data_IF_474827162116
#
_entry.id   IF_474827162116
#
_cell.length_a   1.000
_cell.length_b   1.000
_cell.length_c   1.000
_cell.angle_alpha   90.00
_cell.angle_beta   90.00
_cell.angle_gamma   90.00
#
_symmetry.space_group_name_H-M   'P 1'
#
loop_
_entity.id
_entity.type
_entity.pdbx_description
1 polymer ?
#
# COMPACT_ATOMS: atom_id res chain seq x y z
N UNK A 1 -3.14 -13.72 -63.76
CA UNK A 1 -4.06 -14.16 -62.82
C UNK A 1 -3.39 -15.01 -61.39
N UNK A 2 -2.75 -15.48 -61.50
CA UNK A 2 -2.21 -16.58 -60.65
C UNK A 2 -1.07 -15.59 -59.30
N UNK A 3 -0.54 -14.83 -60.51
CA UNK A 3 0.68 -13.21 -59.26
C UNK A 3 -0.20 -12.78 -58.26
N UNK A 4 -1.59 -11.92 -59.62
CA UNK A 4 -2.14 -11.03 -58.57
C UNK A 4 -2.82 -11.61 -57.17
N UNK A 5 -3.23 -13.17 -57.37
CA UNK A 5 -3.84 -13.46 -56.17
C UNK A 5 -3.21 -14.15 -55.01
N UNK A 6 -1.44 -13.88 -55.64
CA UNK A 6 -0.61 -14.51 -54.21
C UNK A 6 -0.16 -13.42 -53.82
N UNK A 7 -0.10 -12.29 -54.77
CA UNK A 7 -0.15 -10.85 -54.05
C UNK A 7 -0.95 -10.26 -52.57
N UNK A 8 -2.34 -10.53 -53.20
CA UNK A 8 -3.31 -10.48 -52.39
C UNK A 8 -3.61 -11.27 -51.07
N UNK A 9 -2.76 -12.15 -50.96
CA UNK A 9 -3.41 -13.58 -50.00
C UNK A 9 -1.90 -13.18 -48.87
N UNK A 10 -0.22 -12.26 -49.43
CA UNK A 10 0.53 -12.15 -48.73
C UNK A 10 -0.19 -10.82 -47.84
N UNK A 11 -0.88 -9.54 -49.23
CA UNK A 11 -0.98 -8.66 -47.96
C UNK A 11 -2.15 -8.72 -46.88
N UNK A 12 -2.96 -9.65 -47.56
CA UNK A 12 -3.79 -10.21 -46.33
C UNK A 12 -3.54 -10.42 -44.73
N UNK A 13 -2.36 -11.41 -44.98
CA UNK A 13 -1.87 -12.13 -43.89
C UNK A 13 -0.81 -11.24 -43.39
N UNK A 14 -0.13 -10.01 -44.08
CA UNK A 14 0.66 -8.91 -42.88
C UNK A 14 -0.14 -8.14 -42.37
N UNK A 15 -1.72 -7.59 -42.69
CA UNK A 15 -2.80 -7.20 -42.06
C UNK A 15 -3.45 -8.02 -40.92
N UNK A 16 -3.00 -9.39 -40.33
CA UNK A 16 -3.35 -10.09 -39.49
C UNK A 16 -2.52 -10.07 -38.01
N UNK A 17 -1.19 -9.56 -38.53
CA UNK A 17 0.20 -9.43 -37.46
C UNK A 17 0.14 -7.67 -37.09
N UNK A 18 -0.46 -7.04 -37.07
CA UNK A 18 -0.88 -5.21 -37.06
C UNK A 18 -1.40 -5.78 -35.65
N UNK A 19 -2.48 -6.50 -35.14
CA UNK A 19 -3.63 -6.16 -34.41
C UNK A 19 -2.83 -7.24 -33.19
N UNK A 20 -2.09 -6.85 -32.50
CA UNK A 20 -2.06 -7.70 -31.27
C UNK A 20 -0.49 -6.28 -30.58
N UNK A 21 -1.12 -4.81 -30.32
CA UNK A 21 -0.59 -4.58 -29.43
C UNK A 21 -1.50 -5.06 -27.91
N UNK A 22 -0.10 -5.57 -27.15
CA UNK A 22 -0.86 -6.34 -25.78
C UNK A 22 -0.76 -4.54 -25.15
N UNK A 23 -2.35 -4.03 -25.33
CA UNK A 23 -2.30 -3.10 -24.02
C UNK A 23 -2.15 -3.89 -22.62
N UNK A 24 -0.80 -3.45 -22.31
CA UNK A 24 -0.69 -4.24 -20.84
C UNK A 24 -2.08 -3.47 -20.20
N UNK A 25 -2.60 -4.46 -19.13
CA UNK A 25 -3.81 -4.27 -18.51
C UNK A 25 -3.43 -2.17 -17.87
N UNK A 26 -3.76 -1.76 -17.99
CA UNK A 26 -3.71 -0.54 -17.43
C UNK A 26 -3.66 -0.13 -15.53
N UNK A 27 -1.94 0.30 -15.38
CA UNK A 27 -1.75 -0.01 -14.03
C UNK A 27 -2.49 1.65 -13.29
N UNK A 28 -2.47 1.39 -12.20
CA UNK A 28 -3.33 2.55 -11.84
C UNK A 28 -2.13 3.07 -11.39
N UNK A 29 -2.25 5.19 -11.09
CA UNK A 29 -1.59 5.88 -11.07
C UNK A 29 -0.56 5.69 -9.49
N UNK A 30 -1.16 4.78 -8.64
CA UNK A 30 -0.55 4.74 -7.11
C UNK A 30 0.17 3.12 -7.51
N UNK A 31 0.32 2.54 -8.69
CA UNK A 31 0.13 1.02 -8.68
C UNK A 31 1.98 0.68 -8.05
N UNK A 32 2.83 1.28 -7.68
CA UNK A 32 3.80 1.19 -6.96
C UNK A 32 3.59 0.85 -5.46
N UNK A 33 2.64 1.65 -4.78
CA UNK A 33 2.62 2.23 -3.66
C UNK A 33 1.54 0.99 -3.50
N UNK A 34 0.40 0.87 -4.07
CA UNK A 34 -0.50 -0.34 -3.60
C UNK A 34 -0.28 -1.79 -3.55
N UNK A 35 -0.81 -2.44 -2.43
CA UNK A 35 -0.33 -3.89 -1.82
C UNK A 35 -0.89 -4.32 -0.70
N UNK A 36 -0.85 -5.50 -0.55
CA UNK A 36 -0.76 -5.89 0.87
C UNK A 36 -0.04 -5.73 1.68
N UNK A 37 0.34 -5.38 3.23
CA UNK A 37 1.15 -5.37 3.92
C UNK A 37 1.59 -5.96 5.27
N UNK A 38 1.93 -6.75 5.69
CA UNK A 38 2.43 -7.63 6.94
C UNK A 38 2.45 -7.00 8.00
N UNK A 39 2.03 -5.98 8.88
CA UNK A 39 2.50 -4.79 9.62
C UNK A 39 2.40 -5.85 11.38
N UNK A 40 2.99 -4.40 12.18
CA UNK A 40 2.86 -4.54 13.18
C UNK A 40 2.52 -3.09 13.84
N UNK A 41 2.20 -3.29 14.95
CA UNK A 41 1.67 -1.93 15.87
C UNK A 41 2.66 -1.18 17.28
N UNK A 42 3.20 -0.82 17.10
CA UNK A 42 3.97 -0.57 18.34
C UNK A 42 3.27 1.30 18.67
N UNK A 43 3.51 1.34 19.96
CA UNK A 43 3.80 2.61 21.06
C UNK A 43 5.04 3.29 20.80
N UNK A 44 4.92 4.47 20.07
CA UNK A 44 5.62 5.67 20.25
C UNK A 44 5.76 6.44 21.88
N UNK A 45 6.69 6.82 22.61
CA UNK A 45 6.82 7.94 23.46
C UNK A 45 7.97 8.78 23.52
N UNK A 46 7.88 9.76 23.25
CA UNK A 46 9.03 10.83 23.12
C UNK A 46 10.35 10.08 21.84
N UNK A 47 9.71 9.88 20.86
CA UNK A 47 10.46 9.11 19.86
C UNK A 47 10.77 7.79 20.01
N UNK A 48 10.71 7.40 20.60
CA UNK A 48 11.18 5.92 21.05
C UNK A 48 10.21 4.89 21.22
N UNK A 49 10.22 3.61 20.62
CA UNK A 49 9.39 2.10 20.37
C UNK A 49 9.44 1.56 22.04
N UNK A 50 10.86 1.71 22.53
CA UNK A 50 11.19 0.79 23.77
C UNK A 50 10.22 0.73 24.80
N UNK A 51 10.03 -0.63 24.40
CA UNK A 51 8.93 -1.73 26.16
C UNK A 51 7.65 -1.04 25.38
N UNK A 52 7.26 -1.01 24.09
CA UNK A 52 6.11 -0.67 23.47
C UNK A 52 6.24 -1.53 22.30
N UNK A 53 7.01 -2.42 22.00
CA UNK A 53 6.47 -2.96 20.78
C UNK A 53 5.28 -4.22 21.20
N UNK A 54 4.75 -4.42 19.70
CA UNK A 54 3.47 -5.18 19.99
C UNK A 54 2.55 -4.52 21.28
N UNK A 55 2.03 -3.24 20.81
CA UNK A 55 1.67 -2.86 22.62
C UNK A 55 0.33 -3.05 22.84
N UNK A 56 -0.77 -3.65 21.68
CA UNK A 56 -1.49 -4.60 21.91
C UNK A 56 -1.58 -6.36 22.11
N UNK A 57 -0.69 -6.68 21.82
CA UNK A 57 -0.46 -8.44 21.91
C UNK A 57 -0.93 -8.60 20.47
N UNK A 58 -1.28 -7.88 19.79
CA UNK A 58 -1.90 -8.29 18.06
C UNK A 58 -1.20 -9.40 17.37
N UNK A 59 0.39 -9.35 17.61
CA UNK A 59 1.26 -9.66 16.55
C UNK A 59 1.34 -8.99 15.30
N UNK A 60 1.37 -9.49 14.27
CA UNK A 60 1.29 -9.29 12.95
C UNK A 60 -0.06 -9.40 12.04
N UNK A 61 -0.59 -8.32 11.55
CA UNK A 61 -1.62 -8.33 10.90
C UNK A 61 -1.65 -7.84 9.07
N UNK A 62 -2.22 -8.55 8.47
CA UNK A 62 -2.54 -7.53 6.97
C UNK A 62 -3.60 -6.00 6.80
N UNK A 63 -2.59 -5.28 6.02
CA UNK A 63 -3.56 -3.83 6.06
C UNK A 63 -3.33 -3.40 3.97
N UNK A 64 -3.73 -2.56 3.98
CA UNK A 64 -4.01 -2.51 2.52
C UNK A 64 -3.68 -0.97 1.77
N UNK A 65 -3.35 -0.96 0.82
CA UNK A 65 -2.71 0.19 0.25
C UNK A 65 -3.18 0.04 -1.44
N UNK A 66 -4.20 0.98 -1.65
CA UNK A 66 -4.64 1.26 -2.85
C UNK A 66 -4.93 2.60 -3.66
N UNK A 67 -5.42 2.49 -5.05
CA UNK A 67 -5.50 3.74 -5.13
C UNK A 67 -6.98 4.61 -5.41
N UNK A 68 -7.64 5.70 -4.90
CA UNK A 68 -8.91 5.85 -5.05
C UNK A 68 -9.97 5.64 -6.26
N UNK A 69 -10.82 5.65 -6.12
CA UNK A 69 -11.91 6.08 -7.04
C UNK A 69 -11.50 6.84 -8.46
N UNK A 70 -10.69 7.91 -8.09
CA UNK A 70 -10.31 9.30 -9.03
C UNK A 70 -8.88 8.40 -9.63
N UNK A 71 -7.94 7.61 -8.97
CA UNK A 71 -7.04 7.17 -9.86
C UNK A 71 -6.12 8.28 -10.45
N UNK A 72 -5.72 9.22 -9.24
CA UNK A 72 -5.02 10.39 -9.89
C UNK A 72 -3.22 10.34 -8.88
N UNK A 73 -2.43 10.25 -9.18
CA UNK A 73 -1.30 9.91 -8.64
C UNK A 73 -1.09 10.72 -7.05
N UNK A 74 -1.33 11.69 -7.13
CA UNK A 74 -1.33 12.09 -5.76
C UNK A 74 -2.52 12.20 -4.76
N UNK A 75 -2.93 10.72 -4.77
CA UNK A 75 -4.16 10.09 -3.27
C UNK A 75 -3.84 9.24 -3.77
N UNK A 76 -4.14 7.93 -2.35
CA UNK A 76 -4.53 6.68 -2.27
C UNK A 76 -5.13 6.33 -0.93
N UNK A 77 -5.87 5.27 -1.30
CA UNK A 77 -6.03 4.73 0.20
C UNK A 77 -5.26 4.14 1.33
N UNK A 78 -5.45 4.08 2.32
CA UNK A 78 -4.52 3.05 3.60
C UNK A 78 -5.83 2.35 4.45
N UNK A 79 -5.89 1.24 4.32
CA UNK A 79 -7.08 0.64 5.34
C UNK A 79 -6.71 -0.37 6.03
N UNK A 80 -7.06 -0.77 7.29
CA UNK A 80 -6.53 -1.67 8.00
C UNK A 80 -7.37 -3.14 8.12
N UNK A 81 -8.71 -3.04 7.32
CA UNK A 81 -9.54 -4.00 6.78
C UNK A 81 -10.08 -4.74 7.90
N UNK A 82 -10.30 -3.70 9.49
CA UNK A 82 -10.86 -3.81 10.35
C UNK A 82 -10.33 -4.69 11.26
N UNK A 83 -9.17 -4.94 10.57
CA UNK A 83 -8.00 -5.23 11.82
C UNK A 83 -7.32 -4.81 12.90
N UNK A 84 -7.13 -4.00 13.49
CA UNK A 84 -6.83 -3.04 14.51
C UNK A 84 -7.92 -2.24 14.94
N UNK A 85 -8.30 -0.77 13.88
CA UNK A 85 -8.56 0.12 14.37
C UNK A 85 -9.68 0.43 13.86
N UNK A 86 -10.48 -0.39 12.58
CA UNK A 86 -11.27 -0.56 11.55
C UNK A 86 -10.99 0.96 11.05
N UNK A 87 -9.85 1.11 10.39
CA UNK A 87 -10.33 2.38 9.54
C UNK A 87 -9.33 2.61 7.93
N UNK A 88 -10.24 3.17 7.34
CA UNK A 88 -10.15 3.77 6.09
C UNK A 88 -9.76 4.81 5.83
N UNK A 89 -9.01 5.43 5.39
CA UNK A 89 -8.58 6.54 5.18
C UNK A 89 -7.95 7.14 4.25
N UNK A 90 -8.35 8.13 3.13
CA UNK A 90 -7.42 8.88 2.22
C UNK A 90 -6.26 9.54 2.61
N UNK A 91 -4.92 9.10 1.68
CA UNK A 91 -4.14 9.94 2.57
C UNK A 91 -3.56 10.65 1.12
N UNK A 92 -3.08 11.72 0.71
CA UNK A 92 -1.70 12.63 0.12
C UNK A 92 -0.64 11.59 0.21
N UNK A 93 -0.06 11.29 -1.32
CA UNK A 93 0.84 10.76 -1.26
C UNK A 93 1.86 10.94 -2.93
N UNK A 94 2.86 10.48 -2.38
CA UNK A 94 4.20 11.18 -3.98
C UNK A 94 4.47 9.84 -4.09
N UNK A 95 4.11 9.19 -5.14
CA UNK A 95 4.56 8.30 -6.30
C UNK A 95 5.91 7.77 -6.35
N UNK A 96 6.60 8.85 -7.08
CA UNK A 96 7.84 9.13 -7.13
C UNK A 96 8.79 8.73 -5.70
N UNK A 97 8.59 9.67 -4.99
CA UNK A 97 8.98 9.44 -3.40
C UNK A 97 8.77 8.71 -2.73
N UNK A 98 7.81 7.65 -2.63
CA UNK A 98 7.09 6.46 -2.37
C UNK A 98 6.49 6.95 -0.90
N UNK A 99 5.89 8.43 -0.41
CA UNK A 99 5.74 9.30 0.60
C UNK A 99 4.70 9.15 0.61
N UNK A 100 3.96 8.95 1.92
CA UNK A 100 2.61 9.59 2.13
C UNK A 100 1.95 9.88 3.32
N UNK A 101 0.94 10.95 3.70
CA UNK A 101 0.06 11.63 4.29
C UNK A 101 -1.19 12.22 5.04
N UNK A 102 -1.52 11.99 5.95
CA UNK A 102 -3.14 13.03 6.04
C UNK A 102 -3.26 13.84 7.37
N UNK A 103 -3.67 14.52 7.39
CA UNK A 103 -4.06 15.41 8.88
C UNK A 103 -5.51 15.43 9.25
N UNK A 104 -5.66 15.27 9.91
CA UNK A 104 -7.02 15.15 9.96
C UNK A 104 -8.36 14.79 9.41
N UNK A 105 -7.91 13.63 8.41
CA UNK A 105 -8.54 13.05 7.44
C UNK A 105 -9.71 11.98 7.91
N UNK A 106 -10.86 11.78 7.27
CA UNK A 106 -12.15 11.29 7.25
C UNK A 106 -11.80 9.79 7.68
N UNK A 107 -12.26 8.93 8.54
CA UNK A 107 -12.33 7.77 8.97
C UNK A 107 -13.11 7.22 7.97
N UNK A 108 -13.34 6.61 6.89
CA UNK A 108 -14.66 6.17 5.78
C UNK A 108 -15.05 4.53 6.49
N UNK A 109 -14.63 3.93 7.66
CA UNK A 109 -15.31 3.14 7.99
C UNK A 109 -15.99 3.96 9.06
N UNK A 110 -16.07 4.60 9.94
CA UNK A 110 -17.02 5.36 10.86
C UNK A 110 -16.73 6.73 11.34
N UNK A 111 -17.47 7.51 11.89
CA UNK A 111 -17.28 8.89 12.62
C UNK A 111 -16.17 8.92 13.77
N UNK A 112 -15.13 8.91 12.89
CA UNK A 112 -13.73 9.62 13.48
C UNK A 112 -12.60 9.95 12.74
N UNK A 113 -11.68 11.01 13.21
CA UNK A 113 -10.78 11.18 11.99
C UNK A 113 -9.23 10.71 12.41
N UNK A 114 -8.17 10.42 11.50
CA UNK A 114 -7.28 9.89 11.05
C UNK A 114 -5.45 10.65 10.59
N UNK A 115 -5.25 10.91 11.85
CA UNK A 115 -3.80 11.33 11.33
C UNK A 115 -2.41 10.62 10.88
N UNK A 116 -2.22 10.73 9.50
CA UNK A 116 -0.99 9.70 9.28
C UNK A 116 -0.12 10.41 8.90
N UNK A 117 1.72 10.61 9.88
CA UNK A 117 2.78 11.05 9.26
C UNK A 117 3.94 9.92 8.74
N UNK A 118 4.93 10.84 8.46
CA UNK A 118 5.78 9.78 7.73
C UNK A 118 5.47 8.88 7.00
N UNK A 119 4.62 8.54 6.13
CA UNK A 119 4.20 7.43 5.59
C UNK A 119 5.41 7.45 4.74
N UNK A 120 6.05 5.90 4.50
CA UNK A 120 7.02 5.76 3.59
C UNK A 120 6.65 4.42 3.04
N UNK A 121 7.28 4.23 2.07
CA UNK A 121 7.72 2.13 1.13
C UNK A 121 9.17 2.14 0.87
N UNK A 122 9.99 1.84 0.71
CA UNK A 122 11.12 1.47 0.91
C UNK A 122 11.05 0.13 0.12
N UNK A 123 11.68 0.21 -1.10
CA UNK A 123 11.87 -0.71 -1.69
C UNK A 123 12.69 -1.74 -1.62
N UNK A 124 12.28 -2.98 -1.47
CA UNK A 124 13.29 -3.86 -0.88
C UNK A 124 14.15 -3.48 0.45
N UNK A 125 13.66 -3.12 1.28
CA UNK A 125 13.73 -2.07 2.51
C UNK A 125 14.13 -3.10 3.97
N UNK A 126 13.52 -4.39 3.53
CA UNK A 126 13.52 -5.21 4.67
C UNK A 126 14.02 -6.74 4.26
N UNK A 127 14.31 -7.89 4.97
CA UNK A 127 13.85 -9.64 4.69
C UNK A 127 12.77 -9.81 5.31
N UNK A 128 11.94 -10.87 4.61
CA UNK A 128 11.06 -11.42 5.56
C UNK A 128 11.59 -12.42 6.18
N UNK A 129 10.85 -13.30 7.09
CA UNK A 129 11.31 -14.36 8.33
C UNK A 129 11.95 -15.87 6.68
N UNK A 130 11.80 -16.21 5.93
CA UNK A 130 12.13 -16.79 5.02
C UNK A 130 13.44 -16.58 4.43
N UNK A 131 13.93 -15.16 4.64
CA UNK A 131 15.34 -14.58 3.92
C UNK A 131 14.91 -14.15 2.89
N UNK A 132 13.94 -13.24 2.63
CA UNK A 132 13.71 -12.96 0.86
C UNK A 132 13.53 -11.16 1.26
N UNK A 133 13.89 -10.58 0.36
CA UNK A 133 14.16 -9.39 -0.35
C UNK A 133 12.44 -8.61 -0.19
N UNK A 134 12.20 -7.94 0.37
CA UNK A 134 10.76 -7.54 0.45
C UNK A 134 10.43 -5.74 0.59
N UNK A 135 10.14 -5.53 -0.09
CA UNK A 135 9.49 -3.88 0.31
C UNK A 135 9.32 -3.73 1.93
N UNK A 136 9.39 -2.83 2.57
CA UNK A 136 8.93 -2.12 3.38
C UNK A 136 8.13 -0.58 3.76
N UNK A 137 7.32 -1.41 4.80
CA UNK A 137 6.14 -0.14 4.55
C UNK A 137 6.40 0.53 5.94
N UNK A 138 6.33 2.18 6.45
CA UNK A 138 5.73 2.22 7.72
C UNK A 138 5.40 3.62 7.59
N UNK A 139 4.43 3.86 8.69
CA UNK A 139 4.05 5.23 9.20
C UNK A 139 3.94 4.99 10.54
N UNK A 140 3.58 6.40 10.84
CA UNK A 140 2.93 6.99 12.50
C UNK A 140 1.31 7.65 11.67
N UNK A 141 0.46 7.12 13.15
CA UNK A 141 -1.44 7.11 13.03
C UNK A 141 -1.14 7.63 14.74
N UNK A 142 -1.61 8.77 14.38
CA UNK A 142 -2.74 9.55 15.69
C UNK A 142 -4.61 8.90 15.38
N UNK A 143 -5.52 8.36 15.94
CA UNK A 143 -6.71 8.37 16.02
C UNK A 143 -7.07 9.27 16.69
N UNK A 144 -8.23 10.44 16.24
CA UNK A 144 -8.62 11.50 17.46
C UNK A 144 -9.60 10.62 18.68
N UNK A 145 -10.29 9.45 18.12
CA UNK A 145 -10.47 8.63 19.00
C UNK A 145 -9.81 7.51 20.47
N UNK A 146 -8.68 7.70 20.24
CA UNK A 146 -7.84 7.15 21.06
C UNK A 146 -7.64 7.83 22.59
N UNK A 147 -8.07 7.31 23.26
CA UNK A 147 -8.01 7.53 24.72
C UNK A 147 -7.04 7.33 25.71
N UNK A 148 -6.23 6.74 25.26
CA UNK A 148 -4.53 6.64 25.42
C UNK A 148 -3.36 7.81 24.82
N UNK A 149 -3.76 8.50 24.19
CA UNK A 149 -2.88 9.56 23.75
C UNK A 149 -3.42 10.83 24.75
N UNK A 150 -2.13 11.25 25.27
CA UNK A 150 -0.72 11.15 25.61
C UNK A 150 -0.65 10.13 26.55
N UNK A 151 -1.23 9.88 27.22
CA UNK A 151 -0.81 9.49 28.70
C UNK A 151 -0.16 8.67 28.59
N UNK A 152 0.05 7.52 27.69
CA UNK A 152 0.78 6.18 27.69
C UNK A 152 1.72 6.02 26.19
N UNK A 153 1.46 6.77 25.66
CA UNK A 153 2.36 7.09 24.10
C UNK A 153 1.76 7.87 22.91
N UNK A 154 2.60 9.03 22.26
CA UNK A 154 2.50 10.38 21.66
C UNK A 154 1.63 9.38 20.34
N UNK A 155 2.12 8.43 19.51
CA UNK A 155 1.60 7.91 18.49
C UNK A 155 1.77 6.33 18.11
N UNK A 156 0.87 5.57 17.47
CA UNK A 156 1.47 4.59 17.00
C UNK A 156 1.98 4.62 15.48
N UNK A 157 2.98 3.22 15.39
CA UNK A 157 3.77 3.50 14.45
C UNK A 157 3.46 1.91 13.97
N UNK A 158 3.10 2.04 12.44
CA UNK A 158 2.39 0.83 11.83
C UNK A 158 4.01 0.74 10.87
N UNK A 159 4.56 -0.52 10.98
CA UNK A 159 5.73 -1.37 10.07
C UNK A 159 5.54 -2.73 9.89
N UNK A 160 6.28 -2.40 8.53
CA UNK A 160 6.13 -4.25 8.14
C UNK A 160 6.80 -4.18 6.91
N UNK A 161 6.52 -5.55 5.65
CA UNK A 161 6.73 -5.80 4.80
C UNK A 161 5.92 -6.00 3.95
N UNK A 162 5.73 -5.92 2.63
CA UNK A 162 4.71 -6.43 1.77
C UNK A 162 4.73 -7.46 1.64
N UNK A 163 3.01 -8.01 1.57
CA UNK A 163 2.91 -9.39 2.41
C UNK A 163 3.14 -10.25 1.03
N UNK A 164 3.51 -11.26 1.12
CA UNK A 164 4.54 -12.09 0.01
C UNK A 164 2.84 -13.44 0.26
N UNK A 165 2.46 -14.25 0.84
CA UNK A 165 1.76 -14.80 1.25
C UNK A 165 2.55 -16.64 1.53
N UNK A 166 3.09 -15.71 1.79
CA UNK A 166 3.98 -17.65 1.76
C UNK A 166 3.97 -17.81 3.56
N UNK A 167 3.48 -19.29 3.79
CA UNK A 167 3.39 -19.48 5.06
C UNK A 167 4.55 -19.22 6.58
N UNK A 168 5.83 -19.10 5.88
CA UNK A 168 6.55 -18.96 6.40
C UNK A 168 7.04 -17.74 6.89
N UNK A 169 6.64 -16.61 6.08
CA UNK A 169 6.73 -15.21 6.34
C UNK A 169 5.54 -14.39 7.54
N UNK A 170 4.56 -15.31 7.57
CA UNK A 170 3.39 -15.16 8.20
C UNK A 170 3.74 -14.87 9.95
#
# INVERSE_FOLDING_TARGET
>A
MKKLILFAFAALAALSFASCEKIGPGMTETADMAGQWYVQVDGVQGGSTDGLEDLYGMGRFIILTHNTAANIPTEMMVNDLGSFWDFSVKVQCNPDAKTFSVTDGENLSYESKVTITDGKIVPNGTMTPSGMPADYIEFYVVFDDDDYIPDYYDKLKFSGWRYTGFVNDD
#
